data_IF_184151089735
#
_entry.id   IF_184151089735
#
_cell.length_a   1.000
_cell.length_b   1.000
_cell.length_c   1.000
_cell.angle_alpha   90.00
_cell.angle_beta   90.00
_cell.angle_gamma   90.00
#
_symmetry.space_group_name_H-M   'P 1'
#
loop_
_entity.id
_entity.type
_entity.pdbx_description
1 polymer ?
#
# COMPACT_ATOMS: atom_id res chain seq x y z
N UNK A 1 -15.42 7.29 52.17
CA UNK A 1 -14.74 8.01 51.41
C UNK A 1 -13.86 7.95 50.52
N UNK A 2 -13.42 6.88 50.75
CA UNK A 2 -11.67 6.41 49.82
C UNK A 2 -11.92 5.21 48.72
N UNK A 3 -13.08 4.50 48.94
CA UNK A 3 -13.60 3.59 47.43
C UNK A 3 -13.88 4.34 46.10
N UNK A 4 -14.95 5.48 46.91
CA UNK A 4 -14.77 6.17 45.13
C UNK A 4 -13.76 6.65 44.36
N UNK A 5 -12.56 7.29 45.11
CA UNK A 5 -11.87 7.73 44.22
C UNK A 5 -10.57 6.56 43.53
N UNK A 6 -10.89 5.64 44.33
CA UNK A 6 -10.03 4.41 43.61
C UNK A 6 -11.01 3.95 42.41
N UNK A 7 -11.93 3.43 43.13
CA UNK A 7 -12.82 2.79 41.95
C UNK A 7 -12.67 4.27 40.57
N UNK A 8 -12.59 5.24 40.52
CA UNK A 8 -12.47 6.19 39.50
C UNK A 8 -11.62 6.10 38.81
N UNK A 9 -10.35 5.83 39.35
CA UNK A 9 -9.02 6.21 38.49
C UNK A 9 -8.77 4.79 38.18
N UNK A 10 -9.66 3.65 38.62
CA UNK A 10 -9.35 2.22 38.00
C UNK A 10 -10.19 2.46 37.28
N UNK A 11 -11.22 3.52 37.07
CA UNK A 11 -12.20 3.65 35.54
C UNK A 11 -11.22 4.42 34.34
N UNK A 12 -10.62 5.24 35.05
CA UNK A 12 -10.06 6.69 34.22
C UNK A 12 -8.84 5.71 33.18
N UNK A 13 -8.11 4.90 34.17
CA UNK A 13 -7.31 4.13 33.38
C UNK A 13 -7.67 3.14 32.70
N UNK A 14 -8.83 2.41 32.62
CA UNK A 14 -9.67 1.59 31.88
C UNK A 14 -9.65 2.10 30.45
N UNK A 15 -10.19 3.29 30.41
CA UNK A 15 -10.40 4.03 29.34
C UNK A 15 -9.17 4.61 28.26
N UNK A 16 -8.37 5.01 29.18
CA UNK A 16 -7.07 4.92 28.27
C UNK A 16 -6.49 3.80 27.93
N UNK A 17 -6.70 2.51 28.78
CA UNK A 17 -5.94 1.54 27.74
C UNK A 17 -7.24 0.97 26.31
N UNK A 18 -8.50 1.28 26.86
CA UNK A 18 -9.15 1.22 25.50
C UNK A 18 -9.04 1.46 24.49
N UNK A 19 -8.67 2.90 24.68
CA UNK A 19 -7.79 3.96 23.07
C UNK A 19 -6.98 3.28 22.69
N UNK A 20 -5.41 3.16 23.60
CA UNK A 20 -4.90 2.68 23.54
C UNK A 20 -4.51 1.11 21.96
N UNK A 21 -5.26 0.03 23.02
CA UNK A 21 -5.62 -0.74 22.52
C UNK A 21 -6.29 -0.97 20.91
N UNK A 22 -7.62 -0.07 20.88
CA UNK A 22 -7.79 -0.11 19.53
C UNK A 22 -7.09 0.97 18.39
N UNK A 23 -6.26 1.73 19.04
CA UNK A 23 -4.74 2.31 18.33
C UNK A 23 -3.57 0.58 17.73
N UNK A 24 -3.62 0.04 18.42
CA UNK A 24 -2.91 -0.98 18.55
C UNK A 24 -3.06 -1.87 17.27
N UNK A 25 -4.34 -2.30 17.41
CA UNK A 25 -5.17 -3.18 16.32
C UNK A 25 -5.28 -2.79 14.72
N UNK A 26 -4.76 -1.49 14.48
CA UNK A 26 -4.36 -0.64 13.57
C UNK A 26 -3.06 -0.44 13.16
N UNK A 27 -2.41 -0.70 14.01
CA UNK A 27 -0.41 -0.39 13.53
C UNK A 27 0.02 -1.94 12.68
N UNK A 28 -0.34 -2.79 12.83
CA UNK A 28 0.31 -3.75 11.83
C UNK A 28 -0.20 -4.43 10.85
N UNK A 29 -1.19 -4.08 10.31
CA UNK A 29 -2.28 -4.73 9.27
C UNK A 29 -2.22 -3.96 8.63
N UNK A 30 -0.91 -3.43 7.87
CA UNK A 30 -1.20 -1.93 7.33
C UNK A 30 -1.74 -1.77 5.93
N UNK A 31 -1.69 -2.73 4.93
CA UNK A 31 -2.57 -2.65 3.55
C UNK A 31 -2.11 -4.15 3.07
N UNK A 32 -1.97 -5.27 3.77
CA UNK A 32 -1.41 -6.72 3.13
C UNK A 32 -2.56 -7.04 2.41
N UNK A 33 -3.85 -6.54 3.25
CA UNK A 33 -5.30 -7.17 2.38
C UNK A 33 -5.78 -6.36 1.40
N UNK A 34 -5.25 -5.27 1.21
CA UNK A 34 -5.74 -4.37 0.33
C UNK A 34 -4.37 -4.84 -1.05
N UNK A 35 -3.26 -5.09 -0.74
CA UNK A 35 -2.50 -5.98 -1.43
C UNK A 35 -2.84 -7.19 -2.23
N UNK A 36 -3.08 -8.15 -1.35
CA UNK A 36 -4.28 -9.22 -1.52
C UNK A 36 -5.47 -8.81 -2.65
N UNK A 37 -6.32 -7.83 -2.37
CA UNK A 37 -7.47 -7.31 -2.98
C UNK A 37 -6.82 -6.97 -4.30
N UNK A 38 -5.92 -6.15 -4.85
CA UNK A 38 -5.19 -5.52 -6.16
C UNK A 38 -5.09 -7.11 -6.43
N UNK A 39 -3.96 -7.68 -6.45
CA UNK A 39 -3.71 -9.19 -7.05
C UNK A 39 -4.37 -9.59 -7.30
N UNK A 40 -5.66 -10.07 -6.39
CA UNK A 40 -6.92 -10.88 -7.01
C UNK A 40 -7.67 -10.11 -8.30
N UNK A 41 -7.90 -8.97 -7.74
CA UNK A 41 -8.50 -8.08 -8.74
C UNK A 41 -8.51 -7.27 -9.70
N UNK A 42 -6.81 -7.06 -9.86
CA UNK A 42 -6.13 -6.83 -10.61
C UNK A 42 -5.08 -7.37 -11.37
N UNK A 43 -5.42 -8.91 -11.62
CA UNK A 43 -4.12 -10.08 -11.79
C UNK A 43 -3.84 -9.50 -13.53
N UNK A 44 -4.99 -9.59 -14.19
CA UNK A 44 -4.46 -9.14 -15.74
C UNK A 44 -4.00 -8.03 -15.90
N UNK A 45 -3.94 -6.84 -15.43
CA UNK A 45 -4.09 -5.68 -15.31
C UNK A 45 -2.38 -5.11 -14.67
N UNK A 46 -1.55 -5.86 -13.63
CA UNK A 46 -0.66 -5.84 -13.06
C UNK A 46 0.55 -6.76 -12.99
N UNK A 47 0.08 -8.21 -13.98
CA UNK A 47 1.02 -9.09 -13.67
C UNK A 47 2.67 -8.61 -14.53
N UNK A 48 3.45 -9.32 -14.14
CA UNK A 48 4.96 -8.62 -14.64
C UNK A 48 5.30 -8.95 -16.49
N UNK A 49 4.43 -10.41 -16.56
CA UNK A 49 4.95 -10.68 -17.89
C UNK A 49 3.67 -10.27 -18.73
N UNK A 50 4.35 -9.91 -20.17
CA UNK A 50 3.26 -9.50 -21.49
C UNK A 50 2.76 -7.99 -21.55
N UNK A 51 1.86 -7.69 -22.30
CA UNK A 51 1.72 -6.18 -22.49
C UNK A 51 0.66 -5.76 -21.52
N UNK A 52 0.37 -4.33 -21.06
CA UNK A 52 -0.81 -3.91 -20.09
C UNK A 52 -1.56 -4.36 -20.80
N UNK A 53 -2.32 -4.47 -19.84
CA UNK A 53 -4.16 -4.83 -20.28
C UNK A 53 -4.95 -3.21 -19.81
N UNK A 54 -5.98 -2.89 -20.22
CA UNK A 54 -6.18 -2.38 -19.20
C UNK A 54 -7.53 -2.51 -18.17
N UNK A 55 -7.75 -2.05 -16.70
CA UNK A 55 -8.32 -2.68 -15.86
C UNK A 55 -9.60 -3.00 -16.46
N UNK A 56 -10.30 -3.94 -15.46
CA UNK A 56 -11.67 -4.07 -15.27
C UNK A 56 -12.35 -2.85 -14.80
N UNK A 57 -13.61 -3.12 -14.63
CA UNK A 57 -14.60 -2.02 -13.43
C UNK A 57 -14.02 -2.41 -11.89
N UNK A 58 -14.39 -4.22 -11.51
CA UNK A 58 -13.60 -4.84 -10.56
C UNK A 58 -12.37 -4.26 -10.00
N UNK A 59 -11.57 -4.16 -10.75
CA UNK A 59 -10.05 -3.75 -10.48
C UNK A 59 -9.85 -2.06 -10.09
N UNK A 60 -10.65 -1.85 -10.65
CA UNK A 60 -11.00 0.08 -10.85
C UNK A 60 -11.60 0.05 -9.20
N UNK A 61 -12.53 -0.40 -8.91
CA UNK A 61 -13.05 -0.23 -7.41
C UNK A 61 -12.29 -0.75 -6.33
N UNK A 62 -11.66 -1.93 -6.50
CA UNK A 62 -10.64 -2.23 -5.39
C UNK A 62 -9.74 -0.96 -5.38
N UNK A 63 -8.98 -0.79 -6.58
CA UNK A 63 -7.79 0.49 -6.17
C UNK A 63 -8.18 1.54 -5.72
N UNK A 64 -9.38 2.08 -5.94
CA UNK A 64 -10.20 3.36 -5.14
C UNK A 64 -10.20 2.71 -4.02
N UNK A 65 -10.72 1.58 -3.49
CA UNK A 65 -11.06 1.63 -2.13
C UNK A 65 -9.82 1.15 -0.89
N UNK A 66 -8.37 1.12 -1.75
CA UNK A 66 -6.90 0.90 -1.10
C UNK A 66 -6.24 1.73 -1.52
N UNK A 67 -5.72 1.47 0.06
CA UNK A 67 -4.57 3.16 0.70
C UNK A 67 -3.01 2.20 -1.22
N UNK A 68 -3.24 3.25 -2.18
CA UNK A 68 -2.44 2.79 -2.40
C UNK A 68 -0.69 3.38 -2.17
N UNK A 69 -0.72 4.01 -1.92
CA UNK A 69 0.81 4.80 -1.14
C UNK A 69 0.78 3.99 0.17
N UNK A 70 0.27 3.31 1.09
CA UNK A 70 0.72 1.81 1.63
C UNK A 70 1.14 0.88 1.48
N UNK A 71 0.12 0.27 0.15
CA UNK A 71 0.55 -0.82 -0.71
C UNK A 71 2.08 -0.82 -1.14
N UNK A 72 2.10 0.44 -1.90
CA UNK A 72 3.49 0.54 -2.40
C UNK A 72 4.58 1.00 -1.62
N UNK A 73 4.41 1.38 -0.54
CA UNK A 73 5.33 0.65 0.76
C UNK A 73 5.56 -0.74 1.05
N UNK A 74 4.78 -1.55 1.14
CA UNK A 74 4.41 -2.54 1.44
C UNK A 74 4.91 -3.96 0.41
N UNK A 75 5.50 -2.96 -1.07
CA UNK A 75 5.72 -3.93 -2.25
C UNK A 75 6.94 -4.46 -2.02
N UNK A 76 7.40 -5.38 -1.88
CA UNK A 76 8.89 -5.83 -1.93
C UNK A 76 9.32 -6.62 -2.98
N UNK A 77 10.55 -6.55 -3.26
CA UNK A 77 11.14 -7.86 -4.51
C UNK A 77 10.75 -8.67 -4.74
N UNK A 78 10.32 -9.59 -4.12
CA UNK A 78 9.56 -10.69 -4.00
C UNK A 78 7.97 -10.54 -4.70
N UNK A 79 7.71 -9.27 -4.18
CA UNK A 79 6.09 -9.04 -4.65
C UNK A 79 6.27 -8.71 -6.50
N UNK A 80 7.48 -8.47 -6.95
CA UNK A 80 8.01 -7.96 -8.28
C UNK A 80 7.77 -9.53 -9.56
N UNK A 81 7.75 -10.38 -9.04
CA UNK A 81 7.61 -11.85 -9.83
C UNK A 81 6.13 -11.72 -10.06
N UNK A 82 5.36 -11.15 -9.16
CA UNK A 82 3.59 -11.42 -9.74
C UNK A 82 3.07 -9.75 -9.90
N UNK A 83 3.74 -8.95 -9.31
CA UNK A 83 2.97 -7.12 -9.54
C UNK A 83 3.64 -6.66 -10.34
N UNK A 84 3.66 -6.57 -11.44
CA UNK A 84 4.85 -5.08 -11.85
C UNK A 84 4.47 -4.04 -11.48
N UNK A 85 5.22 -3.18 -10.53
CA UNK A 85 4.85 -1.89 -10.10
C UNK A 85 4.50 -0.79 -11.04
N UNK A 86 5.04 -0.72 -12.15
CA UNK A 86 5.08 0.39 -13.63
C UNK A 86 3.61 -0.02 -14.01
N UNK A 87 3.12 -1.49 -13.85
CA UNK A 87 1.60 -1.52 -14.36
C UNK A 87 0.33 -0.80 -13.03
N UNK A 88 1.18 -1.65 -11.97
CA UNK A 88 0.30 -0.82 -10.59
C UNK A 88 0.22 0.28 -10.53
N UNK A 89 0.82 1.56 -10.78
CA UNK A 89 1.04 2.84 -11.09
C UNK A 89 0.24 2.87 -12.02
N UNK A 90 0.32 2.35 -13.40
CA UNK A 90 -0.26 2.80 -14.53
C UNK A 90 -1.95 2.59 -14.14
N UNK A 91 -2.06 1.52 -13.47
CA UNK A 91 -3.78 1.27 -12.77
C UNK A 91 -4.18 2.89 -12.16
N UNK A 92 -3.29 2.84 -10.69
CA UNK A 92 -3.54 4.02 -9.88
C UNK A 92 -3.80 5.35 -10.69
N UNK A 93 -3.00 5.14 -11.40
CA UNK A 93 -2.73 6.39 -12.27
C UNK A 93 -3.86 6.98 -13.33
N UNK A 94 -4.36 8.20 -13.80
CA UNK A 94 -5.12 8.72 -15.05
C UNK A 94 -4.64 7.75 -16.31
N UNK A 95 -3.68 6.85 -16.29
CA UNK A 95 -3.13 6.57 -17.80
C UNK A 95 -4.42 5.44 -17.86
N UNK A 96 -5.29 4.81 -16.48
CA UNK A 96 -6.43 4.18 -16.64
C UNK A 96 -7.50 4.56 -16.73
N UNK A 97 -8.55 3.64 -17.42
CA UNK A 97 -10.48 3.76 -17.03
C UNK A 97 -10.39 4.30 -15.79
N UNK A 98 -10.29 4.12 -14.70
CA UNK A 98 -10.48 4.36 -13.64
C UNK A 98 -10.77 5.72 -12.95
N UNK A 99 -10.66 6.94 -13.43
CA UNK A 99 -10.77 7.57 -12.95
C UNK A 99 -10.00 8.50 -11.80
N UNK A 100 -8.68 7.83 -11.19
CA UNK A 100 -8.18 7.87 -10.01
C UNK A 100 -7.19 9.28 -10.19
N UNK A 101 -7.42 9.51 -8.84
CA UNK A 101 -6.55 10.87 -8.65
C UNK A 101 -5.16 10.63 -7.95
N UNK A 102 -4.20 11.05 -8.95
CA UNK A 102 -2.37 10.72 -8.88
C UNK A 102 -1.56 10.78 -7.31
N UNK A 103 -1.56 9.57 -6.26
CA UNK A 103 -1.09 10.06 -4.81
C UNK A 103 -0.11 9.01 -5.25
N UNK A 104 0.68 8.26 -6.11
CA UNK A 104 1.96 7.08 -6.22
C UNK A 104 2.57 7.57 -7.64
N UNK A 105 3.65 7.40 -7.58
CA UNK A 105 4.72 7.33 -9.01
C UNK A 105 6.05 5.85 -9.05
N UNK A 106 6.33 6.23 -10.15
CA UNK A 106 7.68 5.28 -10.67
C UNK A 106 8.86 5.49 -10.28
N UNK A 107 9.84 4.99 -9.55
CA UNK A 107 10.63 5.29 -9.08
C UNK A 107 11.84 4.26 -10.00
N UNK A 108 12.89 4.66 -10.24
CA UNK A 108 14.04 3.50 -10.54
C UNK A 108 15.08 3.57 -9.51
N UNK A 109 15.26 1.99 -9.17
CA UNK A 109 15.82 1.59 -8.04
C UNK A 109 17.65 1.27 -8.92
N UNK A 110 18.34 2.34 -8.65
CA UNK A 110 19.86 1.56 -8.65
C UNK A 110 20.34 1.53 -7.58
N UNK A 111 20.64 -0.14 -7.52
CA UNK A 111 20.97 -0.78 -6.61
C UNK A 111 22.41 -0.38 -6.38
N UNK A 112 23.56 -0.01 -5.58
CA UNK A 112 24.73 0.33 -5.56
C UNK A 112 25.61 -0.83 -5.10
N UNK A 113 26.02 -1.09 -6.23
CA UNK A 113 27.09 -2.65 -6.61
C UNK A 113 27.89 -2.96 -6.02
N UNK A 114 27.56 -4.33 -5.66
CA UNK A 114 28.75 -5.43 -5.96
C UNK A 114 28.78 -6.37 -6.72
N UNK A 115 29.67 -6.65 -7.81
CA UNK A 115 29.60 -8.14 -8.44
C UNK A 115 28.61 -8.19 -9.43
N UNK A 116 29.28 -7.17 -10.73
CA UNK A 116 28.98 -8.84 -12.10
C UNK A 116 28.15 -9.73 -12.73
N UNK A 117 26.59 -8.89 -12.78
CA UNK A 117 25.90 -9.92 -13.49
C UNK A 117 24.81 -8.80 -13.60
N UNK A 118 24.51 -9.25 -15.16
CA UNK A 118 23.85 -8.39 -16.19
C UNK A 118 22.06 -7.66 -15.08
N UNK A 119 22.72 -6.20 -15.10
CA UNK A 119 21.01 -5.69 -14.46
C UNK A 119 19.82 -5.80 -15.01
N UNK A 120 19.03 -6.18 -14.50
CA UNK A 120 17.41 -6.25 -14.66
C UNK A 120 17.52 -4.61 -13.72
N UNK A 121 17.04 -3.42 -14.38
CA UNK A 121 16.51 -2.60 -13.62
C UNK A 121 15.21 -2.49 -13.21
N UNK A 122 15.38 -2.81 -11.81
CA UNK A 122 14.28 -2.82 -11.05
C UNK A 122 13.13 -1.73 -10.90
N UNK A 123 11.77 -1.34 -11.39
CA UNK A 123 11.09 -0.18 -11.04
C UNK A 123 10.39 -0.47 -9.57
N UNK A 124 10.51 0.33 -8.96
CA UNK A 124 9.65 -0.09 -7.76
C UNK A 124 8.68 1.17 -7.71
N UNK A 125 7.47 1.18 -6.92
CA UNK A 125 6.73 1.92 -6.27
C UNK A 125 6.74 3.09 -5.41
N UNK A 126 6.83 4.56 -5.92
CA UNK A 126 6.80 4.93 -4.37
C UNK A 126 5.98 6.20 -4.29
N UNK A 127 5.39 6.38 -3.14
CA UNK A 127 4.27 7.59 -2.91
C UNK A 127 4.95 8.64 -3.09
N UNK A 128 3.43 9.90 -4.21
CA UNK A 128 4.21 10.56 -4.49
C UNK A 128 4.54 11.73 -3.21
N UNK A 129 5.56 12.23 -3.07
CA UNK A 129 5.36 13.40 -1.68
C UNK A 129 4.88 14.45 -2.82
N UNK A 130 3.60 15.10 -1.73
CA UNK A 130 3.25 16.34 -1.79
C UNK A 130 4.43 16.90 -1.48
N UNK A 131 5.26 18.14 -2.46
CA UNK A 131 5.59 19.37 -1.93
C UNK A 131 4.72 20.35 -0.78
N UNK A 132 5.33 19.79 0.38
CA UNK A 132 4.13 20.93 1.20
C UNK A 132 4.77 22.70 1.05
N UNK A 133 3.94 22.95 0.10
CA UNK A 133 4.27 24.66 0.18
C UNK A 133 3.36 25.43 1.53
#
# INVERSE_FOLDING_TARGET
MMATKEILRIFVLALIFSTYISHKAWGDQECYTEKENIEKGCKTSIKTRGNYVFPSTMCCDVVRASDMVCVCRILSDTDEHVISAIKLVQVALVKSHCRLEPNVEVGEFQHLRHQGHIHESSKTCHPRNKIEE
#
